data_IF_268085080718
#
_entry.id   IF_268085080718
#
_cell.length_a   1.000
_cell.length_b   1.000
_cell.length_c   1.000
_cell.angle_alpha   90.00
_cell.angle_beta   90.00
_cell.angle_gamma   90.00
#
_symmetry.space_group_name_H-M   'P 1'
#
loop_
_entity.id
_entity.type
_entity.pdbx_description
1 polymer ?
#
# COMPACT_ATOMS: atom_id res chain seq x y z
N UNK A 1 4.83 -1.52 -1.84
CA UNK A 1 5.23 -2.44 -2.38
C UNK A 1 6.57 -3.14 -1.50
N UNK A 2 7.70 -2.45 -0.73
CA UNK A 2 8.91 -3.20 -0.32
C UNK A 2 8.42 -4.08 0.25
N UNK A 3 7.83 -3.88 1.83
CA UNK A 3 7.42 -4.70 2.51
C UNK A 3 6.54 -5.94 1.90
N UNK A 4 6.22 -6.55 1.26
CA UNK A 4 5.51 -6.83 0.12
C UNK A 4 6.04 -8.16 -0.80
N UNK A 5 7.49 -7.19 -1.38
CA UNK A 5 8.58 -8.16 -1.67
C UNK A 5 9.59 -8.81 -0.57
N UNK A 6 9.69 -8.19 0.36
CA UNK A 6 10.82 -8.41 1.57
C UNK A 6 10.02 -10.09 1.54
N UNK A 7 8.92 -10.20 2.27
CA UNK A 7 8.03 -11.07 2.60
C UNK A 7 7.52 -12.10 1.89
N UNK A 8 7.72 -11.80 0.12
CA UNK A 8 7.29 -13.01 -0.74
C UNK A 8 5.87 -12.84 -1.18
N UNK A 9 5.12 -11.95 -0.59
CA UNK A 9 3.68 -11.88 -0.55
C UNK A 9 3.28 -10.65 -2.20
N UNK A 10 4.15 -10.86 -3.12
CA UNK A 10 4.09 -10.45 -4.35
C UNK A 10 4.15 -11.65 -5.59
N UNK A 11 4.11 -12.47 -5.29
CA UNK A 11 4.51 -13.40 -5.89
C UNK A 11 4.21 -15.13 -5.36
N UNK A 12 3.07 -15.48 -5.99
CA UNK A 12 2.84 -17.00 -6.42
C UNK A 12 1.77 -17.09 -7.04
N UNK A 13 1.76 -17.48 -8.13
CA UNK A 13 0.90 -18.57 -9.61
C UNK A 13 -0.51 -17.61 -9.80
N UNK A 14 -0.66 -16.60 -10.29
CA UNK A 14 -1.95 -15.55 -10.66
C UNK A 14 -3.03 -15.60 -9.46
N UNK A 15 -2.69 -16.03 -7.73
CA UNK A 15 -3.46 -15.71 -7.02
C UNK A 15 -2.99 -15.01 -6.03
N UNK A 16 -4.22 -13.35 -6.02
CA UNK A 16 -4.22 -12.60 -5.05
C UNK A 16 -3.83 -13.42 -3.67
N UNK A 17 -2.27 -13.15 -3.44
CA UNK A 17 -1.77 -13.34 -1.92
C UNK A 17 -2.25 -11.86 -0.91
N UNK A 18 -2.16 -12.98 0.01
CA UNK A 18 -2.76 -11.62 1.44
C UNK A 18 -1.67 -11.04 1.22
N UNK A 19 -1.95 -9.58 1.04
CA UNK A 19 -0.60 -8.67 1.18
C UNK A 19 -0.68 -8.09 2.51
N UNK A 20 0.26 -7.42 3.12
CA UNK A 20 0.34 -6.93 4.25
C UNK A 20 -0.13 -5.21 3.93
N UNK A 21 -1.22 -4.87 4.78
CA UNK A 21 -0.98 -3.59 4.84
C UNK A 21 0.36 -2.91 5.54
N UNK A 22 0.94 -1.20 5.45
CA UNK A 22 1.74 -0.64 5.63
C UNK A 22 1.29 0.72 6.73
N UNK A 23 2.15 0.76 7.37
CA UNK A 23 1.72 2.18 7.92
C UNK A 23 3.60 2.23 8.34
N UNK A 24 3.47 3.41 7.88
CA UNK A 24 4.82 4.17 7.96
C UNK A 24 4.95 5.73 8.31
N UNK A 25 5.73 5.89 9.19
CA UNK A 25 5.68 6.51 10.68
C UNK A 25 7.00 7.46 10.62
N UNK A 26 6.90 8.77 9.44
CA UNK A 26 8.28 9.87 9.66
C UNK A 26 8.05 10.42 10.53
N UNK A 27 9.65 11.72 10.49
CA UNK A 27 8.96 12.73 11.29
C UNK A 27 8.35 13.63 10.73
N UNK A 28 7.71 14.41 9.40
CA UNK A 28 7.02 15.16 8.94
C UNK A 28 5.77 14.74 8.18
N UNK A 29 5.19 13.42 8.12
CA UNK A 29 4.23 13.09 7.82
C UNK A 29 4.08 11.36 8.24
N UNK A 30 3.23 10.55 7.92
CA UNK A 30 2.66 9.21 8.24
C UNK A 30 1.87 9.14 7.03
N UNK A 31 2.34 7.50 6.57
CA UNK A 31 1.58 7.20 5.11
C UNK A 31 1.06 6.13 5.90
N UNK A 32 -0.43 5.55 5.23
CA UNK A 32 -1.04 4.08 5.57
C UNK A 32 -1.09 3.49 3.68
N UNK A 33 -0.60 2.57 3.68
CA UNK A 33 -1.17 1.87 2.04
C UNK A 33 -1.65 0.48 2.28
N UNK A 34 -3.05 0.26 1.69
CA UNK A 34 -2.95 -1.72 1.70
C UNK A 34 -4.11 -1.85 0.64
N UNK A 35 -3.92 -2.83 0.14
CA UNK A 35 -5.10 -3.14 -0.53
C UNK A 35 -6.32 -3.28 -0.62
N UNK A 36 -7.29 -2.58 -0.92
CA UNK A 36 -8.84 -2.33 -0.70
C UNK A 36 -9.70 -2.21 -1.87
N UNK A 37 -10.34 -3.19 -1.93
CA UNK A 37 -11.12 -3.40 -2.76
C UNK A 37 -12.50 -2.02 -3.26
N UNK A 38 -13.25 -2.03 -4.07
CA UNK A 38 -13.72 -0.99 -4.44
C UNK A 38 -14.23 0.37 -3.74
N UNK A 39 -14.37 1.34 -4.06
CA UNK A 39 -15.48 3.02 -3.46
C UNK A 39 -14.19 3.62 -2.39
N UNK A 40 -12.98 3.76 -2.64
CA UNK A 40 -12.03 5.18 -1.80
C UNK A 40 -11.32 5.93 -2.56
N UNK A 41 -11.42 7.11 -1.82
CA UNK A 41 -10.78 8.25 -2.08
C UNK A 41 -9.54 7.44 -2.03
N UNK A 42 -8.40 8.47 -2.92
CA UNK A 42 -6.88 8.17 -2.80
C UNK A 42 -6.55 6.50 -3.29
N UNK A 43 -7.08 5.81 -4.41
CA UNK A 43 -6.71 4.76 -4.93
C UNK A 43 -6.34 5.17 -6.21
N UNK A 44 -5.20 3.64 -6.66
CA UNK A 44 -4.39 4.01 -7.44
C UNK A 44 -4.36 2.02 -7.81
N UNK A 45 -4.21 2.20 -9.21
CA UNK A 45 -4.14 0.34 -9.39
C UNK A 45 -2.90 0.51 -10.05
N UNK A 46 -1.96 -0.84 -9.80
CA UNK A 46 -0.90 -1.06 -9.72
C UNK A 46 -0.48 -2.46 -10.34
N UNK A 47 0.27 -2.69 -11.71
CA UNK A 47 0.23 -3.95 -12.44
C UNK A 47 2.17 -4.56 -11.42
N UNK A 48 1.91 -5.40 -11.15
CA UNK A 48 2.69 -5.95 -10.26
C UNK A 48 2.81 -7.81 -10.73
N UNK A 49 4.01 -8.29 -11.24
CA UNK A 49 3.84 -9.58 -11.75
C UNK A 49 2.52 -10.07 -12.49
N UNK A 50 2.07 -9.53 -13.55
CA UNK A 50 0.92 -10.11 -14.09
C UNK A 50 -0.36 -9.77 -13.23
N UNK A 51 -0.42 -9.22 -12.02
CA UNK A 51 -1.63 -8.87 -11.31
C UNK A 51 -1.56 -7.46 -11.08
N UNK A 52 -2.97 -6.91 -11.08
CA UNK A 52 -3.52 -5.88 -10.77
C UNK A 52 -4.24 -5.62 -9.33
N UNK A 53 -3.17 -5.12 -8.58
CA UNK A 53 -3.47 -4.55 -7.42
C UNK A 53 -4.08 -3.01 -7.20
N UNK A 54 -5.68 -3.30 -6.48
CA UNK A 54 -6.16 -1.42 -6.36
C UNK A 54 -5.60 -1.50 -4.87
N UNK A 55 -4.74 -0.47 -4.60
CA UNK A 55 -4.14 0.44 -3.39
C UNK A 55 -4.86 1.57 -3.00
N UNK A 56 -5.15 1.01 -1.79
CA UNK A 56 -5.24 2.82 -1.17
C UNK A 56 -4.25 3.09 -0.58
N UNK A 57 -3.81 4.62 -0.80
CA UNK A 57 -2.96 4.80 0.05
C UNK A 57 -3.35 6.29 -0.17
N UNK A 58 -2.75 6.91 1.37
CA UNK A 58 -2.79 8.04 1.88
C UNK A 58 -1.69 9.01 2.83
N UNK A 59 -1.19 10.06 3.21
CA UNK A 59 -0.69 10.23 3.23
C UNK A 59 -1.27 11.80 4.39
N UNK A 60 -0.71 11.41 5.96
CA UNK A 60 -1.05 12.68 6.22
C UNK A 60 -0.09 13.44 6.67
N UNK A 61 0.26 14.72 6.80
CA UNK A 61 0.99 15.59 6.72
C UNK A 61 1.49 15.95 8.37
N UNK A 62 2.85 15.80 8.89
CA UNK A 62 2.54 16.52 10.75
C UNK A 62 2.90 18.11 10.57
N UNK A 63 1.73 18.60 10.71
CA UNK A 63 1.85 20.11 11.10
C UNK A 63 2.52 20.27 12.47
N UNK A 64 3.93 20.67 12.01
CA UNK A 64 4.80 20.94 13.79
C UNK A 64 4.17 22.40 13.54
N UNK A 65 3.38 23.61 13.70
CA UNK A 65 3.35 24.84 14.54
C UNK A 65 3.72 24.22 15.50
N UNK A 66 4.94 25.76 15.82
CA UNK A 66 5.26 25.84 17.24
C UNK A 66 4.40 26.42 18.45
#
# INVERSE_FOLDING_TARGET
VSTNILMGQLLKNNKPLETYGVSDMGGASTQFSFIAPDAMHDRFSMNLFNTVYDIYSHYFYINIMP
#
